data_IF_858313828087
#
_entry.id   IF_858313828087
#
_cell.length_a   1.000
_cell.length_b   1.000
_cell.length_c   1.000
_cell.angle_alpha   90.00
_cell.angle_beta   90.00
_cell.angle_gamma   90.00
#
_symmetry.space_group_name_H-M   'P 1'
#
loop_
_entity.id
_entity.type
_entity.pdbx_description
1 polymer ?
#
# COMPACT_ATOMS: atom_id res chain seq x y z
N UNK A 1 -76.92 19.60 42.84
CA UNK A 1 -75.42 18.30 42.07
C UNK A 1 -75.23 19.87 41.33
N UNK A 2 -73.76 20.15 41.31
CA UNK A 2 -73.21 21.04 40.79
C UNK A 2 -72.14 20.13 39.57
N UNK A 3 -72.63 20.23 38.40
CA UNK A 3 -71.18 20.23 37.39
C UNK A 3 -70.19 21.10 37.22
N UNK A 4 -69.17 20.87 37.45
CA UNK A 4 -67.77 21.56 36.92
C UNK A 4 -67.01 20.89 36.06
N UNK A 5 -67.10 21.63 34.77
CA UNK A 5 -66.47 21.40 33.81
C UNK A 5 -65.01 21.38 34.10
N UNK A 6 -64.17 20.17 33.77
CA UNK A 6 -62.57 20.53 33.41
C UNK A 6 -62.03 20.64 32.09
N UNK A 7 -61.45 22.02 32.38
CA UNK A 7 -60.46 22.18 31.22
C UNK A 7 -59.49 21.51 30.80
N UNK A 8 -58.98 20.98 29.75
CA UNK A 8 -57.88 20.41 29.37
C UNK A 8 -56.84 21.53 28.80
N UNK A 9 -55.89 21.73 29.54
CA UNK A 9 -55.09 22.62 28.78
C UNK A 9 -54.17 22.00 27.74
N UNK A 10 -54.01 22.31 26.71
CA UNK A 10 -52.96 21.73 25.45
C UNK A 10 -51.71 22.60 25.34
N UNK A 11 -51.02 22.33 26.01
CA UNK A 11 -50.00 23.07 26.31
C UNK A 11 -48.65 22.55 24.68
N UNK A 12 -48.73 23.55 23.90
CA UNK A 12 -47.62 23.44 22.52
C UNK A 12 -46.72 23.74 22.66
N UNK A 13 -45.55 22.60 22.99
CA UNK A 13 -44.26 22.86 22.95
C UNK A 13 -43.56 22.55 21.48
N UNK A 14 -43.41 23.87 21.12
CA UNK A 14 -42.79 24.51 19.85
C UNK A 14 -41.45 24.25 19.71
N UNK A 15 -41.04 22.77 19.04
CA UNK A 15 -39.46 22.30 18.97
C UNK A 15 -38.40 23.20 18.03
N UNK A 16 -37.72 24.42 18.77
CA UNK A 16 -37.50 25.60 17.57
C UNK A 16 -36.10 24.43 17.07
N UNK A 17 -36.20 23.17 16.25
CA UNK A 17 -34.78 22.50 15.55
C UNK A 17 -33.76 23.53 15.11
N UNK A 18 -32.64 24.42 16.25
CA UNK A 18 -31.25 24.26 15.53
C UNK A 18 -30.43 23.08 14.20
N UNK A 19 -31.04 23.77 12.95
CA UNK A 19 -30.35 22.63 12.28
C UNK A 19 -28.60 23.67 12.06
N UNK A 20 -28.08 22.86 13.04
CA UNK A 20 -26.53 23.27 12.93
C UNK A 20 -25.93 22.85 11.37
N UNK A 21 -25.59 24.02 10.79
CA UNK A 21 -24.95 23.80 9.21
C UNK A 21 -23.81 23.19 9.34
N UNK A 22 -23.76 21.48 8.91
CA UNK A 22 -22.34 20.68 8.89
C UNK A 22 -21.32 21.69 8.67
N UNK A 23 -20.20 21.82 8.95
CA UNK A 23 -18.54 22.67 8.35
C UNK A 23 -18.88 22.00 6.89
N UNK A 24 -19.03 22.30 5.62
CA UNK A 24 -17.89 22.35 4.61
C UNK A 24 -16.62 21.73 4.80
N UNK A 25 -16.64 20.30 4.44
CA UNK A 25 -14.72 19.90 4.56
C UNK A 25 -14.03 21.03 3.78
N UNK A 26 -12.89 21.58 3.56
CA UNK A 26 -11.78 22.70 3.29
C UNK A 26 -11.76 22.13 2.05
N UNK A 27 -12.07 22.54 1.15
CA UNK A 27 -11.99 22.29 0.00
C UNK A 27 -10.43 21.60 -0.42
N UNK A 28 -10.02 20.87 -0.61
CA UNK A 28 -8.79 19.86 -1.12
C UNK A 28 -7.75 20.92 -2.39
N UNK A 29 -6.55 21.37 -1.45
CA UNK A 29 -6.09 22.49 -2.44
C UNK A 29 -5.94 21.60 -4.24
N UNK A 30 -6.17 21.98 -4.95
CA UNK A 30 -6.06 21.52 -6.34
C UNK A 30 -4.89 21.77 -6.96
N UNK A 31 -3.76 21.38 -6.52
CA UNK A 31 -2.19 21.42 -6.69
C UNK A 31 -1.70 19.98 -6.30
N UNK A 32 -2.03 18.93 -6.73
CA UNK A 32 -1.96 17.80 -6.46
C UNK A 32 -1.63 17.26 -8.56
N UNK A 33 -0.36 17.00 -8.63
CA UNK A 33 0.21 17.31 -10.09
C UNK A 33 -1.07 16.69 -10.60
N UNK A 34 -1.59 16.80 -11.62
CA UNK A 34 -2.72 16.03 -12.35
C UNK A 34 -1.96 14.70 -13.16
N UNK A 35 -2.25 13.49 -12.72
CA UNK A 35 -2.23 12.22 -13.42
C UNK A 35 -2.03 12.02 -14.76
N UNK A 36 -0.75 11.93 -15.45
CA UNK A 36 -0.02 12.13 -16.62
C UNK A 36 -0.53 10.33 -16.96
N UNK A 37 -1.42 9.93 -18.19
CA UNK A 37 -1.63 8.73 -19.09
C UNK A 37 -0.38 8.68 -19.86
N UNK A 38 0.54 7.07 -19.42
CA UNK A 38 1.51 7.03 -20.09
C UNK A 38 1.85 5.07 -20.61
N UNK A 39 2.92 4.64 -20.97
CA UNK A 39 3.03 3.61 -21.35
C UNK A 39 4.14 3.08 -20.78
N UNK A 40 4.51 2.74 -20.60
CA UNK A 40 5.94 1.89 -19.72
C UNK A 40 6.34 0.47 -19.99
N UNK A 41 7.20 0.32 -21.16
CA UNK A 41 7.88 -0.56 -21.50
C UNK A 41 8.30 -1.73 -20.03
N UNK A 42 8.33 -2.62 -20.36
CA UNK A 42 9.19 -3.84 -19.47
C UNK A 42 10.27 -3.10 -18.19
N UNK A 43 10.81 -2.37 -18.88
CA UNK A 43 12.42 -1.92 -18.65
C UNK A 43 12.44 -0.50 -18.06
N UNK A 44 11.12 -0.14 -18.18
CA UNK A 44 10.97 1.70 -17.64
C UNK A 44 10.56 1.96 -16.61
N UNK A 45 10.89 2.56 -15.77
CA UNK A 45 10.71 3.27 -14.42
C UNK A 45 11.96 3.40 -13.74
N UNK A 46 11.71 4.13 -12.13
CA UNK A 46 12.79 4.63 -11.35
C UNK A 46 13.61 3.11 -11.00
N UNK A 47 14.59 2.62 -11.55
CA UNK A 47 15.23 1.44 -11.06
C UNK A 47 16.01 1.50 -9.94
N UNK A 48 15.78 0.79 -9.07
CA UNK A 48 16.39 0.56 -7.65
C UNK A 48 16.98 -0.43 -7.35
N UNK A 49 18.14 -0.48 -6.34
CA UNK A 49 18.67 -1.86 -5.49
C UNK A 49 18.42 -1.55 -4.08
N UNK A 50 18.37 -2.30 -3.43
CA UNK A 50 17.86 -3.03 -2.03
C UNK A 50 19.02 -2.79 -1.49
N UNK A 51 19.33 -1.97 -0.62
CA UNK A 51 20.36 -1.91 0.77
C UNK A 51 19.97 -3.10 1.83
N UNK A 52 18.71 -3.14 1.81
CA UNK A 52 18.69 -4.06 2.89
C UNK A 52 18.39 -5.54 2.63
N UNK A 53 18.69 -5.82 1.05
CA UNK A 53 18.81 -6.90 0.33
C UNK A 53 19.73 -6.86 -0.99
N UNK A 54 21.15 -6.62 -0.32
CA UNK A 54 22.27 -6.33 -2.02
C UNK A 54 22.09 -7.58 -3.12
N UNK A 55 21.68 -6.81 -4.22
CA UNK A 55 21.65 -7.71 -5.34
C UNK A 55 20.40 -7.99 -5.67
N UNK A 56 19.20 -7.49 -5.20
CA UNK A 56 17.96 -7.40 -5.62
C UNK A 56 17.38 -6.03 -5.42
N UNK A 57 16.68 -6.16 -7.04
CA UNK A 57 16.49 -5.17 -7.56
C UNK A 57 14.68 -5.01 -8.09
N UNK A 58 14.73 -3.37 -8.27
CA UNK A 58 12.75 -3.53 -8.55
C UNK A 58 13.01 -2.24 -9.35
N UNK A 59 11.85 -2.04 -9.72
CA UNK A 59 11.43 -0.62 -10.92
C UNK A 59 10.07 -0.12 -10.26
N UNK A 60 9.77 1.53 -9.82
CA UNK A 60 9.19 1.93 -9.54
C UNK A 60 8.74 2.15 -10.45
N UNK A 61 6.67 1.82 -10.74
CA UNK A 61 6.49 2.55 -12.32
C UNK A 61 5.55 3.34 -12.25
N UNK A 62 4.27 3.31 -11.14
CA UNK A 62 3.30 4.11 -10.69
C UNK A 62 3.26 4.80 -9.14
N UNK A 63 3.52 5.96 -9.43
CA UNK A 63 2.89 6.73 -7.94
C UNK A 63 2.97 8.27 -8.08
N UNK A 64 3.05 8.65 -6.96
CA UNK A 64 2.98 10.63 -6.97
C UNK A 64 4.71 10.85 -7.24
N UNK A 65 5.38 10.80 -7.60
CA UNK A 65 6.79 10.50 -8.45
C UNK A 65 6.68 10.30 -9.83
N UNK A 66 5.71 9.45 -10.10
CA UNK A 66 6.17 8.10 -11.25
C UNK A 66 4.97 8.76 -11.63
N UNK A 67 4.56 9.61 -13.27
CA UNK A 67 2.82 9.75 -13.10
C UNK A 67 2.25 10.56 -12.53
N UNK A 68 2.56 10.60 -11.53
CA UNK A 68 1.34 11.55 -9.93
C UNK A 68 0.24 10.86 -9.90
N UNK A 69 0.41 9.27 -9.82
CA UNK A 69 -0.76 8.94 -9.20
C UNK A 69 -0.70 8.50 -7.72
N UNK A 70 -2.01 9.18 -6.94
CA UNK A 70 -1.66 9.46 -5.87
C UNK A 70 -2.70 8.03 -5.20
N UNK A 71 -3.49 7.53 -5.82
CA UNK A 71 -4.00 6.41 -5.25
C UNK A 71 -3.63 4.81 -5.64
N UNK A 72 -2.91 4.93 -6.11
CA UNK A 72 -2.20 3.81 -6.37
C UNK A 72 -0.59 3.91 -6.71
N UNK A 73 0.07 3.09 -6.08
CA UNK A 73 1.79 2.59 -6.59
C UNK A 73 1.36 0.99 -7.18
N UNK A 74 3.02 1.53 -8.32
CA UNK A 74 3.28 0.08 -8.86
C UNK A 74 4.87 -0.33 -9.28
N UNK A 75 4.94 -1.27 -8.84
CA UNK A 75 6.42 -2.05 -8.65
C UNK A 75 6.43 -3.29 -9.41
N UNK A 76 7.84 -3.37 -9.86
CA UNK A 76 8.06 -4.59 -10.30
C UNK A 76 9.38 -4.98 -9.47
N UNK A 77 9.30 -6.28 -9.12
CA UNK A 77 10.52 -6.64 -8.70
C UNK A 77 10.65 -8.01 -9.05
N UNK A 78 12.43 -8.41 -9.10
CA UNK A 78 12.79 -9.68 -10.14
C UNK A 78 14.06 -10.39 -8.75
N UNK A 79 13.49 -11.11 -8.35
CA UNK A 79 13.92 -11.88 -7.00
C UNK A 79 15.08 -13.46 -7.38
N UNK A 80 16.02 -13.56 -7.18
CA UNK A 80 16.71 -14.41 -7.42
C UNK A 80 16.27 -15.84 -6.71
N UNK A 81 16.51 -17.09 -7.14
CA UNK A 81 16.03 -18.48 -6.56
C UNK A 81 17.06 -18.08 -4.86
N UNK A 82 15.65 -18.30 -4.13
CA UNK A 82 16.13 -18.28 -2.33
C UNK A 82 15.96 -16.77 -1.94
N UNK A 83 15.40 -16.17 -2.57
CA UNK A 83 15.15 -14.76 -2.37
C UNK A 83 13.70 -14.80 -1.19
N UNK A 84 13.46 -13.60 -0.62
CA UNK A 84 12.59 -13.48 0.26
C UNK A 84 12.14 -12.10 -0.19
N UNK A 85 10.50 -11.84 0.32
CA UNK A 85 9.89 -11.04 1.18
C UNK A 85 9.59 -11.18 2.40
N UNK A 86 10.34 -10.13 3.59
CA UNK A 86 10.20 -10.69 4.92
C UNK A 86 8.50 -10.26 4.95
N UNK A 87 8.24 -11.25 6.11
CA UNK A 87 6.54 -11.01 6.82
C UNK A 87 6.17 -9.78 7.39
N UNK A 88 5.37 -9.26 6.18
CA UNK A 88 4.80 -8.12 6.44
C UNK A 88 3.25 -7.97 6.43
N UNK A 89 2.84 -6.89 6.59
CA UNK A 89 1.31 -6.41 5.99
C UNK A 89 1.26 -4.79 5.96
N UNK A 90 0.32 -4.25 5.21
CA UNK A 90 -0.04 -2.76 4.87
C UNK A 90 -1.49 -2.30 5.07
N UNK A 91 -1.07 -1.64 6.59
CA UNK A 91 -2.83 -1.36 7.25
C UNK A 91 -3.86 -0.83 6.28
N UNK A 92 -3.43 0.23 5.31
CA UNK A 92 -4.03 0.91 4.70
C UNK A 92 -4.19 0.38 3.50
N UNK A 93 -3.72 -0.32 2.78
CA UNK A 93 -3.97 -0.70 1.09
C UNK A 93 -4.23 -1.77 0.87
N UNK A 94 -4.86 -2.58 -0.15
CA UNK A 94 -4.57 -3.78 -0.20
C UNK A 94 -3.87 -3.45 -1.74
N UNK A 95 -3.70 -5.13 -1.90
CA UNK A 95 -2.37 -5.45 -2.72
C UNK A 95 -2.35 -6.35 -3.81
N UNK A 96 -2.33 -6.54 -4.91
CA UNK A 96 -2.26 -6.98 -5.60
C UNK A 96 -1.03 -7.58 -5.87
N UNK A 97 -0.50 -9.31 -5.85
CA UNK A 97 0.94 -9.54 -6.33
C UNK A 97 0.77 -10.23 -8.39
N UNK A 98 1.32 -9.87 -9.20
CA UNK A 98 1.20 -10.64 -10.63
C UNK A 98 2.26 -11.20 -10.88
N UNK A 99 2.48 -12.67 -11.07
CA UNK A 99 3.65 -12.95 -10.95
C UNK A 99 3.83 -13.25 -12.56
N UNK A 100 4.60 -12.79 -12.97
CA UNK A 100 5.18 -13.00 -14.26
C UNK A 100 6.18 -13.74 -15.14
N UNK A 101 6.82 -14.48 -14.12
CA UNK A 101 7.72 -15.73 -14.30
C UNK A 101 8.16 -16.57 -12.79
N UNK A 102 8.54 -17.44 -13.18
CA UNK A 102 8.69 -18.17 -11.95
C UNK A 102 7.95 -19.00 -10.76
N UNK A 103 8.32 -19.16 -10.07
CA UNK A 103 7.40 -20.03 -8.80
C UNK A 103 7.76 -19.41 -7.31
N UNK A 104 7.28 -18.95 -7.05
CA UNK A 104 6.81 -18.56 -5.45
C UNK A 104 6.23 -19.39 -4.72
N UNK A 105 6.53 -19.14 -3.17
CA UNK A 105 6.48 -19.64 -1.90
C UNK A 105 5.20 -18.66 -1.20
N UNK A 106 4.12 -18.60 -1.87
CA UNK A 106 3.90 -17.47 -0.42
C UNK A 106 2.80 -17.90 0.53
N UNK A 107 3.07 -17.39 1.42
CA UNK A 107 2.17 -17.17 3.11
C UNK A 107 0.78 -15.93 2.93
N UNK A 108 -0.18 -16.45 3.02
CA UNK A 108 -1.26 -15.41 3.17
C UNK A 108 -2.13 -15.43 4.26
N UNK A 109 -1.71 -14.33 5.36
CA UNK A 109 -2.47 -15.09 7.04
C UNK A 109 -1.53 -16.58 7.38
N UNK A 110 -2.26 -17.30 7.60
CA UNK A 110 -2.29 -18.98 8.14
C UNK A 110 -2.08 -19.77 6.97
N UNK A 111 -2.33 -19.45 5.29
CA UNK A 111 -1.86 -20.43 4.36
C UNK A 111 -0.52 -20.27 3.63
N UNK A 112 -0.61 -21.25 3.29
CA UNK A 112 0.58 -21.33 2.53
C UNK A 112 0.30 -21.82 1.08
N UNK A 113 0.66 -21.56 0.06
CA UNK A 113 0.69 -21.65 -1.51
C UNK A 113 1.73 -21.53 -2.48
N UNK A 114 1.85 -22.25 -3.07
CA UNK A 114 3.09 -22.10 -4.50
C UNK A 114 2.18 -21.57 -5.19
N UNK A 115 2.84 -20.22 -5.97
CA UNK A 115 2.13 -19.73 -6.75
C UNK A 115 3.54 -19.41 -8.46
N UNK A 116 2.45 -19.67 -9.43
CA UNK A 116 3.48 -19.81 -10.63
C UNK A 116 3.29 -18.77 -11.68
N UNK A 117 4.20 -18.54 -12.71
CA UNK A 117 3.70 -17.97 -13.65
C UNK A 117 2.13 -17.38 -14.29
N UNK A 118 1.36 -16.33 -14.22
CA UNK A 118 -0.54 -16.10 -14.47
C UNK A 118 -0.85 -16.10 -13.31
N UNK A 119 -0.64 -16.57 -11.99
CA UNK A 119 -1.03 -16.48 -10.97
C UNK A 119 -1.35 -14.90 -10.42
N UNK A 120 -1.80 -14.72 -9.65
CA UNK A 120 -2.89 -13.86 -8.96
C UNK A 120 -2.60 -13.55 -7.33
N UNK A 121 -1.98 -13.09 -6.71
CA UNK A 121 -2.06 -12.91 -5.45
C UNK A 121 -2.77 -11.77 -4.63
N UNK A 122 -4.20 -12.01 -4.00
CA UNK A 122 -4.60 -10.68 -3.53
C UNK A 122 -4.81 -11.14 -2.28
N UNK A 123 -4.22 -10.09 -1.42
CA UNK A 123 -3.98 -9.21 -0.28
C UNK A 123 -5.04 -8.17 0.16
N UNK A 124 -5.69 -8.49 0.99
CA UNK A 124 -6.60 -7.35 1.63
C UNK A 124 -5.94 -6.53 2.53
N UNK A 125 -5.83 -5.52 2.74
CA UNK A 125 -5.33 -4.48 4.02
C UNK A 125 -5.36 -5.47 5.41
N UNK A 126 -4.10 -4.73 5.65
CA UNK A 126 -3.78 -5.40 7.07
C UNK A 126 -3.51 -7.34 7.33
N UNK A 127 -3.58 -7.74 5.85
CA UNK A 127 -3.14 -9.27 5.83
C UNK A 127 -1.57 -9.40 6.03
N UNK A 128 -1.09 -10.42 6.87
CA UNK A 128 -0.01 -10.51 6.47
C UNK A 128 0.54 -11.39 5.23
N UNK A 129 1.43 -11.39 4.81
CA UNK A 129 2.38 -11.71 3.53
C UNK A 129 3.54 -11.98 3.85
N UNK A 130 4.23 -13.24 3.47
CA UNK A 130 5.39 -13.19 2.57
C UNK A 130 5.64 -13.95 1.38
N UNK A 131 6.73 -14.00 0.76
CA UNK A 131 7.09 -14.68 -0.79
C UNK A 131 8.58 -14.99 -0.50
N UNK A 132 8.25 -16.52 -1.01
CA UNK A 132 9.98 -16.72 -1.36
C UNK A 132 10.35 -17.31 -2.87
N UNK A 133 11.03 -16.85 -3.42
CA UNK A 133 11.30 -17.49 -4.76
C UNK A 133 11.62 -19.04 -4.58
N UNK A 134 11.13 -20.17 -4.78
CA UNK A 134 11.81 -21.16 -4.59
C UNK A 134 12.05 -22.07 -5.98
N UNK A 135 12.20 -21.82 -7.00
CA UNK A 135 12.28 -21.46 -8.03
C UNK A 135 13.67 -22.11 -8.22
N UNK A 136 14.38 -22.72 -9.44
CA UNK A 136 16.05 -22.34 -10.24
C UNK A 136 16.19 -20.79 -10.94
N UNK A 137 15.04 -20.47 -11.08
CA UNK A 137 14.93 -19.66 -12.12
C UNK A 137 14.56 -18.18 -11.55
N UNK A 138 14.64 -17.00 -11.96
CA UNK A 138 14.18 -15.60 -11.08
C UNK A 138 12.65 -15.75 -11.46
N UNK A 139 12.43 -15.41 -10.10
CA UNK A 139 11.28 -15.01 -10.09
C UNK A 139 10.50 -13.26 -10.24
N UNK A 140 9.73 -13.21 -11.06
CA UNK A 140 9.58 -11.86 -11.31
C UNK A 140 8.16 -11.77 -11.32
N UNK A 141 7.64 -10.44 -10.32
CA UNK A 141 5.97 -10.28 -10.14
C UNK A 141 6.26 -8.37 -10.73
N UNK A 142 5.18 -8.20 -10.15
CA UNK A 142 4.01 -6.92 -10.26
C UNK A 142 3.16 -6.74 -9.33
N UNK A 143 3.92 -6.16 -8.50
CA UNK A 143 2.58 -5.39 -6.86
C UNK A 143 1.85 -4.21 -7.35
N UNK A 144 1.24 -3.75 -7.43
CA UNK A 144 -0.05 -3.27 -7.29
C UNK A 144 -1.02 -2.72 -5.96
N UNK A 145 -0.37 -1.51 -5.24
CA UNK A 145 -1.71 -0.88 -3.70
C UNK A 145 -2.12 -0.25 -4.33
N UNK A 146 -3.41 -0.73 -3.52
CA UNK A 146 -4.51 0.51 -4.07
C UNK A 146 -4.99 1.47 -3.35
N UNK A 147 -3.63 2.51 -2.55
CA UNK A 147 -2.95 3.64 -2.41
C UNK A 147 -1.01 3.60 -2.46
N UNK A 148 -1.55 4.94 -2.59
CA UNK A 148 0.11 5.31 -3.05
C UNK A 148 1.19 5.19 -1.44
N UNK A 149 2.34 5.41 -1.50
CA UNK A 149 2.96 5.63 -0.25
C UNK A 149 3.98 4.54 0.28
N UNK A 150 3.64 3.04 0.08
CA UNK A 150 4.68 2.75 0.25
C UNK A 150 5.90 2.45 -0.87
N UNK A 151 5.74 2.49 -1.87
CA UNK A 151 6.90 2.90 -2.67
C UNK A 151 8.15 4.43 -2.07
N UNK A 152 7.75 5.40 -0.77
CA UNK A 152 8.31 5.78 -0.14
C UNK A 152 9.15 5.56 0.70
N UNK A 153 8.76 4.12 1.65
CA UNK A 153 9.61 3.08 2.04
C UNK A 153 10.70 2.39 1.19
N UNK A 154 10.11 1.88 -0.20
CA UNK A 154 11.26 1.45 -0.94
C UNK A 154 12.31 1.92 -1.26
N UNK A 155 11.86 3.20 -1.77
CA UNK A 155 13.19 4.27 -2.05
C UNK A 155 13.57 4.56 -0.47
N UNK A 156 12.89 4.68 0.55
CA UNK A 156 14.38 4.93 1.94
C UNK A 156 15.00 3.46 2.16
N UNK A 157 14.73 2.30 1.94
CA UNK A 157 15.42 1.26 1.66
C UNK A 157 16.64 0.88 0.79
N UNK A 158 16.81 2.02 0.25
CA UNK A 158 17.13 1.34 -1.49
C UNK A 158 18.10 2.62 -1.94
N UNK A 159 19.08 2.20 -3.13
CA UNK A 159 19.90 3.32 -3.93
C UNK A 159 19.48 3.29 -5.67
N UNK A 160 19.12 3.94 -6.15
CA UNK A 160 19.79 3.78 -8.00
C UNK A 160 20.33 3.00 -8.17
N UNK A 161 20.33 2.38 -8.76
CA UNK A 161 20.82 1.17 -9.72
C UNK A 161 22.03 1.65 -10.39
N UNK A 162 22.69 1.18 -10.21
CA UNK A 162 24.35 1.80 -10.33
C UNK A 162 25.25 2.76 -9.62
N UNK A 163 25.00 3.36 -8.68
CA UNK A 163 25.20 3.65 -7.19
C UNK A 163 26.05 2.72 -6.35
N UNK A 164 26.90 3.09 -5.32
CA UNK A 164 27.54 2.21 -4.39
C UNK A 164 26.23 1.50 -3.45
N UNK A 165 25.79 0.31 -3.35
CA UNK A 165 25.16 -0.40 -2.20
C UNK A 165 25.92 -0.59 -1.05
N UNK A 166 25.73 0.84 0.34
CA UNK A 166 25.90 0.16 1.35
C UNK A 166 25.26 -0.38 1.76
N UNK A 167 25.37 -1.76 2.52
CA UNK A 167 24.46 -2.38 3.09
C UNK A 167 23.89 -1.46 4.69
N UNK A 168 22.40 -2.06 4.77
CA UNK A 168 21.83 -1.34 6.13
C UNK A 168 22.23 -2.11 7.43
N UNK A 169 22.74 -1.21 7.94
CA UNK A 169 22.63 -1.81 9.74
C UNK A 169 20.92 -2.11 10.22
N UNK A 170 20.84 -3.47 10.97
CA UNK A 170 19.78 -3.57 11.48
C UNK A 170 19.02 -2.68 12.29
N UNK A 171 20.05 -1.91 12.96
CA UNK A 171 19.30 -0.27 13.80
C UNK A 171 18.87 0.42 12.64
N UNK A 172 19.52 0.66 11.79
CA UNK A 172 19.14 1.65 10.42
C UNK A 172 17.67 1.32 10.04
N UNK A 173 17.02 -0.31 9.63
CA UNK A 173 16.49 -0.80 8.96
C UNK A 173 15.04 -0.53 10.38
N UNK A 174 15.55 -0.70 11.22
CA UNK A 174 14.48 -0.32 12.38
C UNK A 174 13.44 0.39 12.20
N UNK A 175 14.49 1.89 12.37
CA UNK A 175 14.09 3.09 12.39
C UNK A 175 13.60 3.56 11.32
N UNK A 176 13.68 3.07 9.91
CA UNK A 176 12.96 3.25 9.02
C UNK A 176 11.48 2.65 8.81
N UNK A 177 11.54 1.46 8.98
CA UNK A 177 10.21 0.53 9.14
C UNK A 177 9.18 1.27 9.71
N UNK A 178 9.81 1.60 11.19
CA UNK A 178 9.15 2.59 12.68
C UNK A 178 8.43 4.01 11.82
N UNK A 179 9.28 4.54 10.97
CA UNK A 179 9.23 5.80 10.21
C UNK A 179 7.91 5.64 9.33
N UNK A 180 8.19 4.40 8.76
CA UNK A 180 6.75 3.95 7.27
C UNK A 180 5.98 3.19 7.88
N UNK A 181 6.13 3.29 9.15
CA UNK A 181 4.71 1.58 9.96
C UNK A 181 3.26 1.91 9.20
N UNK A 182 3.14 3.04 8.75
CA UNK A 182 1.91 3.87 8.20
C UNK A 182 1.79 2.96 7.14
N UNK A 183 2.05 2.80 6.33
CA UNK A 183 2.51 2.14 5.10
C UNK A 183 2.96 0.61 5.05
N UNK A 184 3.78 0.55 6.08
CA UNK A 184 4.05 -1.33 6.06
C UNK A 184 4.69 -1.88 7.79
N UNK A 185 4.30 -2.77 7.67
CA UNK A 185 4.86 -3.26 9.47
C UNK A 185 5.06 -4.92 9.01
N UNK A 186 6.06 -4.76 9.69
CA UNK A 186 6.96 -6.03 9.50
C UNK A 186 7.16 -6.78 11.07
N UNK A 187 7.34 -8.06 10.35
CA UNK A 187 7.31 -9.16 11.97
C UNK A 187 9.35 -9.20 11.86
#
# INVERSE_FOLDING_TARGET
MRHVPLAIGITTIAFCGFLAARPIPPKQSESANKPTPMILASGEGEKREFRARPGVTFTLKIGPKNGGSETMAVVTEDMAPGDKIPTHRHPHADELILIQSGTGKVMLGDKVQVAHAGAIVFIPRDTWISMENIGTDHLTHTDIWSASGHEEYMRAVSVPVGQPVVPMTEQELMEIRKKYAHYAIFQ
#
